data_IF_895682401261
#
_entry.id   IF_895682401261
#
_cell.length_a   1.000
_cell.length_b   1.000
_cell.length_c   1.000
_cell.angle_alpha   90.00
_cell.angle_beta   90.00
_cell.angle_gamma   90.00
#
_symmetry.space_group_name_H-M   'P 1'
#
loop_
_entity.id
_entity.type
_entity.pdbx_description
1 polymer ?
#
# COMPACT_ATOMS: atom_id res chain seq x y z
N UNK A 1 -23.69 26.51 53.76
CA UNK A 1 -24.73 26.38 52.56
C UNK A 1 -24.27 26.93 51.46
N UNK A 2 -23.81 26.34 50.58
CA UNK A 2 -23.36 27.03 49.24
C UNK A 2 -24.78 27.23 47.89
N UNK A 3 -24.53 28.34 47.82
CA UNK A 3 -25.84 29.22 47.22
C UNK A 3 -26.24 28.68 46.30
N UNK A 4 -27.54 27.99 45.97
CA UNK A 4 -27.86 27.71 44.48
C UNK A 4 -26.84 28.46 43.17
N UNK A 5 -26.99 29.81 43.20
CA UNK A 5 -26.02 30.13 42.21
C UNK A 5 -24.79 29.55 42.23
N UNK A 6 -23.77 29.60 43.15
CA UNK A 6 -22.56 29.20 43.15
C UNK A 6 -22.67 27.32 42.58
N UNK A 7 -23.83 26.67 42.70
CA UNK A 7 -23.77 25.03 42.22
C UNK A 7 -23.92 25.26 40.87
N UNK A 8 -24.82 26.08 40.13
CA UNK A 8 -25.07 26.48 39.25
C UNK A 8 -24.09 26.77 37.99
N UNK A 9 -22.98 27.97 38.64
CA UNK A 9 -21.79 27.91 37.84
C UNK A 9 -20.87 27.18 38.35
N UNK A 10 -20.59 25.93 39.37
CA UNK A 10 -19.65 25.12 39.19
C UNK A 10 -20.60 24.21 38.11
N UNK A 11 -21.56 23.64 38.13
CA UNK A 11 -21.71 22.58 37.31
C UNK A 11 -22.29 23.27 35.56
N UNK A 12 -21.72 24.57 35.03
CA UNK A 12 -21.73 24.97 34.07
C UNK A 12 -20.61 24.98 33.67
N UNK A 13 -18.99 25.47 34.87
CA UNK A 13 -17.53 25.03 34.59
C UNK A 13 -17.31 24.03 33.96
N UNK A 14 -18.41 22.91 34.88
CA UNK A 14 -18.03 21.11 34.61
C UNK A 14 -18.15 21.06 33.40
N UNK A 15 -19.28 21.70 32.69
CA UNK A 15 -20.29 20.88 31.63
C UNK A 15 -18.87 21.67 30.27
N UNK A 16 -18.48 23.10 30.50
CA UNK A 16 -17.01 23.61 29.66
C UNK A 16 -15.91 22.51 29.62
N UNK A 17 -15.41 22.25 30.96
CA UNK A 17 -13.96 21.73 30.70
C UNK A 17 -14.40 20.34 30.50
N UNK A 18 -15.99 19.32 30.44
CA UNK A 18 -15.79 18.07 29.65
C UNK A 18 -15.78 18.05 28.03
N UNK A 19 -16.80 18.90 27.19
CA UNK A 19 -16.46 19.53 26.66
C UNK A 19 -15.21 19.98 25.37
N UNK A 20 -14.49 20.56 26.24
CA UNK A 20 -13.62 21.19 25.39
C UNK A 20 -12.06 20.46 26.06
N UNK A 21 -12.27 19.32 27.30
CA UNK A 21 -11.28 18.37 27.44
C UNK A 21 -10.71 17.49 25.97
N UNK A 22 -11.55 16.86 25.52
CA UNK A 22 -11.12 16.15 24.44
C UNK A 22 -10.42 16.94 23.29
N UNK A 23 -10.78 17.85 22.72
CA UNK A 23 -10.38 19.09 21.95
C UNK A 23 -9.10 19.27 22.69
N UNK A 24 -8.93 19.83 23.58
CA UNK A 24 -6.79 20.37 24.04
C UNK A 24 -6.68 19.42 24.04
N UNK A 25 -6.65 17.98 25.14
CA UNK A 25 -5.78 17.01 24.66
C UNK A 25 -5.64 16.27 23.52
N UNK A 26 -6.51 16.11 22.24
CA UNK A 26 -6.08 15.92 20.90
C UNK A 26 -5.20 16.55 20.38
N UNK A 27 -4.92 18.10 20.59
CA UNK A 27 -4.25 19.29 20.23
C UNK A 27 -2.88 18.70 20.72
N UNK A 28 -3.07 18.70 22.06
CA UNK A 28 -1.80 18.23 22.54
C UNK A 28 -1.22 17.53 22.19
N UNK A 29 -1.55 15.93 21.86
CA UNK A 29 -1.16 14.76 21.57
C UNK A 29 -0.55 14.87 20.08
N UNK A 30 -1.46 15.85 19.65
CA UNK A 30 -0.50 16.41 17.85
C UNK A 30 0.75 17.03 17.74
N UNK A 31 0.89 18.30 18.84
CA UNK A 31 1.44 19.23 18.59
C UNK A 31 3.04 18.74 19.66
N UNK A 32 2.63 18.51 20.58
CA UNK A 32 3.55 17.89 21.35
C UNK A 32 3.97 16.69 21.97
N UNK A 33 3.64 15.79 21.18
CA UNK A 33 3.96 14.35 21.49
C UNK A 33 4.28 13.84 20.27
N UNK A 34 5.50 13.22 19.95
CA UNK A 34 5.90 12.35 18.78
C UNK A 34 5.57 10.99 18.55
N UNK A 35 3.66 11.56 18.82
CA UNK A 35 2.93 10.10 18.65
C UNK A 35 2.99 9.83 17.12
N UNK A 36 2.71 11.29 16.71
CA UNK A 36 2.60 11.21 15.18
C UNK A 36 3.74 10.42 14.19
N UNK A 37 4.69 10.58 14.42
CA UNK A 37 6.05 9.92 14.29
C UNK A 37 5.92 8.26 14.64
N UNK A 38 5.19 7.34 15.22
CA UNK A 38 5.22 5.93 15.54
C UNK A 38 3.74 5.68 15.39
N UNK A 39 2.94 5.06 14.38
CA UNK A 39 2.30 4.22 14.12
C UNK A 39 0.72 4.89 14.10
N UNK A 40 0.47 5.82 13.46
CA UNK A 40 -0.66 5.91 13.58
C UNK A 40 -1.53 5.54 12.32
N UNK A 41 -1.22 4.90 11.61
CA UNK A 41 -1.55 4.19 10.47
C UNK A 41 -1.32 2.66 11.10
N UNK A 42 -2.51 1.98 10.39
CA UNK A 42 -2.70 0.55 9.94
C UNK A 42 -1.94 0.06 9.08
N UNK A 43 -0.72 0.77 9.06
CA UNK A 43 -0.28 0.21 7.46
C UNK A 43 0.34 -1.39 7.59
N UNK A 44 -0.39 -2.08 6.70
CA UNK A 44 0.38 -3.16 6.67
C UNK A 44 1.22 -3.66 5.63
N UNK A 45 2.10 -2.75 5.62
CA UNK A 45 3.11 -2.79 5.15
C UNK A 45 4.30 -1.42 5.78
N UNK A 46 5.98 -1.83 5.01
CA UNK A 46 6.46 -0.81 4.98
C UNK A 46 6.81 0.41 4.17
N UNK A 47 6.75 1.68 4.32
CA UNK A 47 6.99 2.64 3.71
C UNK A 47 8.66 2.73 3.14
N UNK A 48 8.94 2.59 1.89
CA UNK A 48 10.29 3.03 1.40
C UNK A 48 10.45 4.41 1.54
N UNK A 49 11.64 4.86 2.29
CA UNK A 49 11.91 5.92 2.53
C UNK A 49 13.82 5.96 2.64
N UNK A 50 14.68 6.53 1.92
CA UNK A 50 13.47 7.51 0.43
C UNK A 50 12.77 7.06 -0.33
N UNK A 51 12.31 7.99 -1.05
CA UNK A 51 11.62 7.43 -2.06
C UNK A 51 12.85 6.81 -3.61
N UNK A 52 12.38 5.55 -3.79
CA UNK A 52 13.73 4.92 -4.70
C UNK A 52 13.32 4.83 -6.53
N UNK A 53 13.24 5.76 -6.87
CA UNK A 53 13.40 5.64 -8.77
C UNK A 53 13.67 4.22 -9.66
N UNK A 54 12.51 3.70 -9.74
CA UNK A 54 12.69 2.18 -10.49
C UNK A 54 13.21 2.52 -11.95
N UNK A 55 13.06 3.84 -12.64
CA UNK A 55 13.42 3.86 -13.81
C UNK A 55 12.50 3.20 -15.03
N UNK A 56 12.24 3.45 -16.36
CA UNK A 56 12.05 3.21 -17.60
C UNK A 56 11.96 1.52 -17.09
N UNK A 57 10.80 0.43 -17.54
CA UNK A 57 10.99 -0.30 -17.63
C UNK A 57 10.84 -0.91 -19.17
N UNK A 58 12.30 -1.33 -19.67
CA UNK A 58 12.30 -1.16 -21.33
C UNK A 58 12.22 -2.64 -21.80
N UNK A 59 11.92 -3.38 -21.04
CA UNK A 59 11.28 -5.20 -21.51
C UNK A 59 10.11 -5.34 -21.70
N UNK A 60 9.72 -6.48 -23.13
CA UNK A 60 8.53 -6.80 -23.36
C UNK A 60 7.47 -7.31 -22.30
N UNK A 61 6.59 -6.56 -22.06
CA UNK A 61 5.54 -6.89 -21.57
C UNK A 61 4.45 -7.91 -22.25
N UNK A 62 4.61 -9.01 -21.35
CA UNK A 62 3.59 -10.52 -21.90
C UNK A 62 2.41 -10.39 -20.90
N UNK A 63 1.50 -10.36 -21.89
CA UNK A 63 -0.07 -9.93 -21.18
C UNK A 63 -1.31 -9.19 -21.71
N UNK A 64 -0.78 -8.59 -23.02
CA UNK A 64 -1.82 -7.84 -23.85
C UNK A 64 -2.04 -6.58 -23.22
N UNK A 65 -1.55 -5.70 -22.57
CA UNK A 65 -1.37 -4.33 -22.19
C UNK A 65 -0.09 -4.06 -22.73
N UNK A 66 -0.49 -2.64 -23.62
CA UNK A 66 0.33 -1.84 -24.05
C UNK A 66 0.92 -1.75 -22.98
N UNK A 67 2.08 -1.37 -23.05
CA UNK A 67 3.54 -0.73 -21.95
C UNK A 67 3.09 1.25 -21.16
N UNK A 68 2.44 1.79 -22.06
CA UNK A 68 1.75 2.65 -21.68
C UNK A 68 0.48 2.88 -21.28
N UNK A 69 -0.11 1.47 -20.66
CA UNK A 69 -1.24 1.64 -19.64
C UNK A 69 -0.86 1.50 -18.38
N UNK A 70 0.72 1.55 -18.32
CA UNK A 70 0.75 1.27 -16.72
C UNK A 70 1.20 2.76 -16.21
N UNK A 71 1.63 3.83 -17.12
CA UNK A 71 2.10 5.45 -16.94
C UNK A 71 1.05 5.59 -16.47
N UNK A 72 1.04 7.27 -15.77
CA UNK A 72 0.45 7.71 -14.46
C UNK A 72 -0.76 6.85 -14.15
N UNK A 73 -0.61 5.13 -13.11
CA UNK A 73 -1.11 4.48 -12.85
C UNK A 73 -0.65 3.64 -11.46
N UNK A 74 -0.89 3.53 -10.54
CA UNK A 74 -0.41 3.13 -9.66
C UNK A 74 -0.13 1.29 -9.45
N UNK A 75 0.57 1.04 -9.28
CA UNK A 75 1.14 -0.61 -10.07
C UNK A 75 1.70 -1.33 -8.61
N UNK A 76 0.60 -2.88 -8.60
CA UNK A 76 0.48 -3.52 -7.40
C UNK A 76 1.95 -4.57 -8.52
N UNK A 77 3.30 -4.50 -7.97
CA UNK A 77 4.63 -5.50 -8.37
C UNK A 77 4.51 -6.12 -7.37
N UNK A 78 4.84 -7.52 -8.02
CA UNK A 78 5.10 -8.74 -7.68
C UNK A 78 6.43 -9.38 -8.36
N UNK A 79 7.35 -10.42 -7.02
CA UNK A 79 8.46 -10.32 -7.72
C UNK A 79 8.56 -11.93 -7.60
N UNK A 80 8.78 -12.74 -8.50
CA UNK A 80 8.80 -14.48 -8.51
C UNK A 80 10.64 -14.98 -9.07
N UNK A 81 10.76 -15.37 -8.52
CA UNK A 81 12.08 -15.93 -8.44
C UNK A 81 12.49 -17.42 -8.72
N UNK A 82 12.51 -17.81 -9.93
CA UNK A 82 12.46 -19.18 -10.39
C UNK A 82 11.48 -19.61 -10.88
N UNK A 83 10.85 -21.04 -10.88
CA UNK A 83 9.61 -21.46 -11.45
C UNK A 83 7.65 -21.15 -10.68
N UNK A 84 7.15 -21.68 -11.36
CA UNK A 84 6.77 -20.60 -10.64
C UNK A 84 5.43 -22.03 -9.72
N UNK A 85 5.70 -21.76 -8.50
CA UNK A 85 5.39 -23.19 -7.77
C UNK A 85 3.80 -22.97 -7.05
N UNK A 86 3.84 -22.94 -5.98
CA UNK A 86 2.40 -22.84 -5.05
C UNK A 86 2.66 -21.26 -4.28
N UNK A 87 4.00 -21.07 -3.77
CA UNK A 87 4.01 -19.50 -3.21
C UNK A 87 3.49 -18.87 -4.39
N UNK A 88 4.42 -18.90 -5.66
CA UNK A 88 3.87 -17.85 -6.77
C UNK A 88 2.53 -17.86 -7.44
N UNK A 89 1.37 -18.99 -6.93
CA UNK A 89 0.29 -18.70 -7.58
C UNK A 89 -0.34 -17.91 -6.12
N UNK A 90 -0.28 -18.54 -5.09
CA UNK A 90 -0.68 -17.69 -3.96
C UNK A 90 -0.38 -16.57 -4.36
N UNK A 91 0.96 -15.73 -4.68
CA UNK A 91 1.27 -14.21 -4.68
C UNK A 91 0.25 -14.01 -5.70
N UNK A 92 -0.06 -14.41 -6.69
CA UNK A 92 -0.84 -14.29 -8.28
C UNK A 92 -2.21 -13.96 -7.52
N UNK A 93 -2.43 -14.66 -6.76
CA UNK A 93 -3.99 -14.79 -6.56
C UNK A 93 -3.79 -13.55 -5.13
N UNK A 94 -3.21 -13.35 -4.38
CA UNK A 94 -2.86 -12.43 -3.41
C UNK A 94 -3.01 -10.95 -3.96
N UNK A 95 -2.14 -10.75 -5.16
CA UNK A 95 -1.96 -9.50 -5.96
C UNK A 95 -3.55 -8.70 -6.66
N UNK A 96 -4.23 -10.18 -7.32
CA UNK A 96 -5.38 -10.34 -7.88
C UNK A 96 -6.79 -9.95 -7.29
N UNK A 97 -6.56 -10.16 -5.71
CA UNK A 97 -7.55 -9.76 -4.27
C UNK A 97 -7.40 -8.72 -4.17
N UNK A 98 -6.22 -8.35 -3.94
CA UNK A 98 -5.81 -6.58 -3.68
C UNK A 98 -6.79 -5.83 -4.26
N UNK A 99 -6.06 -6.19 -5.90
CA UNK A 99 -6.89 -5.13 -7.04
C UNK A 99 -8.49 -4.97 -6.48
N UNK A 100 -8.94 -6.52 -6.54
CA UNK A 100 -10.41 -6.31 -6.49
C UNK A 100 -11.30 -5.63 -5.05
N UNK A 101 -10.34 -5.67 -4.47
CA UNK A 101 -10.50 -5.02 -3.19
C UNK A 101 -10.56 -3.75 -3.07
N UNK A 102 -9.92 -2.43 -4.40
CA UNK A 102 -10.19 -1.47 -4.89
C UNK A 102 -11.65 -0.84 -5.15
N UNK A 103 -11.89 -1.82 -5.76
CA UNK A 103 -13.63 -1.65 -5.97
C UNK A 103 -13.88 -0.68 -7.16
N UNK A 104 -14.21 0.39 -7.04
CA UNK A 104 -14.55 1.52 -7.98
C UNK A 104 -13.16 2.08 -8.05
N UNK A 105 -11.79 2.09 -7.87
CA UNK A 105 -10.40 2.30 -8.06
C UNK A 105 -9.91 1.23 -8.96
N UNK A 106 -10.37 0.56 -8.88
CA UNK A 106 -9.51 -1.24 -9.49
C UNK A 106 -8.94 -0.34 -10.90
N UNK A 107 -9.63 0.77 -12.00
CA UNK A 107 -8.88 1.15 -13.19
C UNK A 107 -7.74 2.00 -13.02
N UNK A 108 -7.66 2.49 -11.88
CA UNK A 108 -6.09 2.97 -11.61
C UNK A 108 -5.34 2.12 -11.38
N UNK A 109 -5.41 0.99 -10.98
CA UNK A 109 -3.92 0.27 -10.22
C UNK A 109 -4.00 -0.90 -11.32
N UNK A 110 -2.67 -0.83 -12.01
CA UNK A 110 -2.07 -1.89 -12.93
C UNK A 110 -1.49 -2.94 -12.15
N UNK A 111 -0.91 -4.30 -12.20
CA UNK A 111 -0.60 -4.97 -12.32
C UNK A 111 0.58 -6.04 -12.95
N UNK A 112 1.86 -5.75 -11.99
CA UNK A 112 3.15 -5.88 -13.03
C UNK A 112 3.79 -7.53 -12.03
N UNK A 113 3.99 -8.51 -12.64
CA UNK A 113 5.01 -9.44 -12.30
C UNK A 113 6.32 -9.27 -12.64
N UNK A 114 7.61 -9.19 -12.09
CA UNK A 114 8.45 -10.09 -12.65
C UNK A 114 8.90 -11.21 -12.02
N UNK A 115 9.57 -11.67 -13.45
CA UNK A 115 10.20 -13.00 -13.24
C UNK A 115 10.97 -13.49 -13.67
N UNK A 116 11.80 -14.31 -14.07
CA UNK A 116 13.06 -14.75 -14.06
C UNK A 116 12.82 -15.79 -15.08
N UNK A 117 11.87 -16.37 -15.11
CA UNK A 117 10.69 -17.71 -15.52
C UNK A 117 10.07 -18.04 -16.47
N UNK A 118 9.71 -18.45 -17.57
CA UNK A 118 8.64 -18.28 -18.33
C UNK A 118 7.07 -19.11 -17.67
N UNK A 119 7.77 -20.04 -16.82
CA UNK A 119 6.46 -20.87 -16.38
C UNK A 119 5.50 -20.12 -15.46
N UNK A 120 5.57 -18.90 -15.56
CA UNK A 120 4.27 -17.97 -15.07
C UNK A 120 3.61 -17.78 -16.10
N UNK A 121 3.89 -18.09 -17.46
CA UNK A 121 2.62 -17.53 -18.53
C UNK A 121 1.80 -18.92 -18.30
N UNK A 122 2.37 -20.18 -17.57
CA UNK A 122 1.05 -20.77 -17.92
C UNK A 122 -0.04 -20.79 -16.80
N UNK A 123 -0.02 -19.77 -16.61
CA UNK A 123 -1.50 -19.03 -15.30
C UNK A 123 -1.66 -17.49 -15.87
N UNK A 124 -1.36 -17.47 -17.41
CA UNK A 124 -2.58 -16.31 -17.56
C UNK A 124 -3.43 -16.27 -18.10
N UNK A 125 -3.99 -17.15 -18.02
CA UNK A 125 -5.70 -17.49 -18.46
C UNK A 125 -6.85 -17.20 -16.80
N UNK A 126 -5.77 -17.67 -15.71
CA UNK A 126 -6.28 -17.81 -14.66
C UNK A 126 -6.35 -16.16 -14.22
N UNK A 127 -5.06 -15.61 -14.76
CA UNK A 127 -4.83 -14.37 -13.80
C UNK A 127 -4.67 -12.69 -14.89
N UNK A 128 -6.12 -13.41 -15.92
CA UNK A 128 -6.21 -11.88 -16.79
C UNK A 128 -5.96 -10.85 -16.59
N UNK A 129 -5.32 -9.91 -17.34
CA UNK A 129 -5.07 -8.35 -17.15
C UNK A 129 -3.88 -8.09 -16.19
N UNK A 130 -3.00 -9.43 -16.10
CA UNK A 130 -1.72 -8.96 -15.20
C UNK A 130 -0.52 -9.16 -16.75
N UNK A 131 0.43 -7.75 -16.28
CA UNK A 131 1.54 -7.87 -17.26
C UNK A 131 2.55 -8.82 -16.19
N UNK A 132 3.38 -9.51 -17.42
CA UNK A 132 4.65 -9.96 -16.92
C UNK A 132 5.75 -9.62 -17.64
N UNK A 133 7.31 -9.23 -17.02
CA UNK A 133 8.09 -9.06 -17.73
C UNK A 133 9.25 -10.69 -17.05
N UNK A 134 9.78 -10.71 -18.10
CA UNK A 134 10.55 -12.04 -18.25
C UNK A 134 11.93 -11.18 -18.26
N UNK A 135 12.42 -10.96 -17.70
CA UNK A 135 13.95 -10.66 -17.45
C UNK A 135 14.86 -11.07 -15.98
N UNK A 136 15.73 -11.62 -16.41
CA UNK A 136 16.29 -12.14 -15.11
C UNK A 136 17.04 -10.80 -14.58
N UNK A 137 17.89 -9.91 -14.88
CA UNK A 137 18.70 -8.71 -15.35
C UNK A 137 17.88 -7.65 -14.64
N UNK A 138 16.69 -7.33 -14.90
CA UNK A 138 15.50 -6.35 -14.65
C UNK A 138 15.21 -7.01 -12.89
N UNK A 139 14.91 -8.45 -12.73
CA UNK A 139 14.66 -8.97 -11.63
C UNK A 139 15.53 -8.88 -10.59
N UNK A 140 16.92 -8.92 -11.05
CA UNK A 140 17.94 -8.90 -10.24
C UNK A 140 18.03 -7.71 -9.80
N UNK A 141 17.59 -6.31 -10.42
CA UNK A 141 18.07 -5.44 -10.11
C UNK A 141 17.40 -4.91 -9.34
N UNK A 142 15.90 -5.02 -9.76
CA UNK A 142 14.72 -4.21 -8.92
C UNK A 142 14.93 -5.63 -7.42
N UNK A 143 15.06 -6.85 -6.80
CA UNK A 143 15.52 -7.28 -5.95
C UNK A 143 16.77 -6.50 -4.94
N UNK A 144 17.30 -6.24 -5.97
CA UNK A 144 18.51 -5.25 -5.19
C UNK A 144 18.01 -3.72 -4.54
N UNK A 145 16.99 -3.31 -4.90
CA UNK A 145 16.34 -2.21 -4.58
C UNK A 145 15.06 -2.66 -3.09
N UNK A 146 14.69 -3.72 -3.23
CA UNK A 146 14.02 -3.53 -2.48
C UNK A 146 14.24 -5.80 -1.93
N UNK A 147 13.44 -5.48 -0.88
CA UNK A 147 14.04 -6.74 0.18
C UNK A 147 12.73 -7.09 -0.20
N UNK A 148 11.38 -6.97 -0.39
CA UNK A 148 9.87 -7.62 -0.63
C UNK A 148 9.61 -8.40 -1.80
N UNK A 149 8.53 -9.23 -1.68
CA UNK A 149 8.15 -10.11 -2.50
C UNK A 149 6.84 -8.98 -3.71
N UNK A 150 6.58 -8.14 -2.70
CA UNK A 150 5.32 -7.33 -3.01
C UNK A 150 5.55 -6.17 -2.77
N UNK A 151 5.36 -5.02 -3.61
CA UNK A 151 5.46 -3.49 -3.64
C UNK A 151 4.40 -3.04 -4.58
N UNK A 152 3.99 -1.70 -3.89
CA UNK A 152 3.38 -0.73 -4.58
C UNK A 152 4.17 0.37 -5.29
N UNK A 153 4.58 0.38 -6.33
CA UNK A 153 4.96 1.27 -7.17
C UNK A 153 3.57 2.15 -8.13
#
# INVERSE_FOLDING_TARGET
>A
MISKVIKARIFLVLIIILFTAPFLSSWYLVFFTDFKKNDLGVQNGELIIPVVEVGPIETVLIGGTEKEALIGKWTIAGFVDGECDTQCQELLYKIRQLRLALGKNLDKVGRLIFSNHESILNFESEFRGQNVVIDASELERINQLFSESLILI
#
